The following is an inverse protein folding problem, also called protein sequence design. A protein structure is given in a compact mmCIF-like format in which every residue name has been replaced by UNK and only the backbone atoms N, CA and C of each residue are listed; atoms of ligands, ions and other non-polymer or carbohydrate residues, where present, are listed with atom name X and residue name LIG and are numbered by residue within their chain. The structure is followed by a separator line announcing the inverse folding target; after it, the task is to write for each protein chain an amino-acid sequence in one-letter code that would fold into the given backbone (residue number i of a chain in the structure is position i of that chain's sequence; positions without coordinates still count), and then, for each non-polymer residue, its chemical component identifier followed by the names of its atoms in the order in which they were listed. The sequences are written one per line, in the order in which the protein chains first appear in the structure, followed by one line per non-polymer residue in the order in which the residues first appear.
data_IF_514199111871
#
_entry.id   IF_514199111871
#
_cell.length_a   1.000
_cell.length_b   1.000
_cell.length_c   1.000
_cell.angle_alpha   90.00
_cell.angle_beta   90.00
_cell.angle_gamma   90.00
#
_symmetry.space_group_name_H-M   'P 1'
#
loop_
_entity.id
_entity.type
_entity.pdbx_description
1 polymer ?
#
# COMPACT_ATOMS: atom_id res chain seq x y z
N UNK A 1 -20.72 24.14 17.60
CA UNK A 1 -20.42 24.88 16.65
C UNK A 1 -19.44 24.02 15.65
N UNK A 2 -19.62 23.13 14.88
CA UNK A 2 -18.44 22.20 14.07
C UNK A 2 -18.27 22.81 13.09
N UNK A 3 -16.83 23.98 13.28
CA UNK A 3 -15.92 24.02 12.37
C UNK A 3 -15.49 22.97 11.68
N UNK A 4 -15.87 22.36 10.29
CA UNK A 4 -15.22 21.40 9.11
C UNK A 4 -14.85 22.20 8.67
N UNK A 5 -13.21 22.48 8.93
CA UNK A 5 -12.17 23.23 8.67
C UNK A 5 -12.11 22.30 6.75
N UNK A 6 -12.87 22.72 5.69
CA UNK A 6 -12.38 22.37 4.61
C UNK A 6 -11.41 23.12 3.61
N UNK A 7 -10.45 22.61 3.57
CA UNK A 7 -9.22 22.81 2.87
C UNK A 7 -9.67 22.20 1.35
N UNK A 8 -9.76 23.64 0.53
CA UNK A 8 -10.22 23.94 -0.81
C UNK A 8 -8.47 23.34 -1.26
N UNK A 9 -8.18 22.23 -1.60
CA UNK A 9 -6.94 22.19 -2.32
C UNK A 9 -7.24 22.06 -3.77
N UNK A 10 -7.26 22.99 -4.56
CA UNK A 10 -6.91 23.14 -6.08
C UNK A 10 -6.25 22.50 -6.50
N UNK A 11 -5.76 21.22 -6.65
CA UNK A 11 -5.21 20.38 -7.22
C UNK A 11 -5.13 20.59 -8.77
N UNK A 12 -4.25 21.49 -9.22
CA UNK A 12 -4.19 21.57 -10.80
C UNK A 12 -3.18 20.29 -10.93
N UNK A 13 -4.26 19.57 -11.49
CA UNK A 13 -4.18 18.20 -12.31
C UNK A 13 -2.62 18.22 -13.19
N UNK A 14 -1.64 18.11 -12.64
CA UNK A 14 -0.57 17.69 -13.85
C UNK A 14 -0.85 16.58 -14.25
N UNK A 15 -1.40 15.29 -13.66
CA UNK A 15 -1.46 14.71 -14.77
C UNK A 15 -3.04 14.36 -15.85
N UNK A 16 -2.94 14.03 -16.88
CA UNK A 16 -4.23 13.84 -17.62
C UNK A 16 -5.02 12.54 -17.03
N UNK A 17 -4.66 11.55 -16.10
CA UNK A 17 -5.02 10.87 -15.17
C UNK A 17 -6.12 11.05 -14.26
N UNK A 18 -6.46 12.38 -13.58
CA UNK A 18 -6.82 12.78 -12.71
C UNK A 18 -7.97 13.49 -12.65
N UNK A 19 -8.63 12.57 -14.05
CA UNK A 19 -9.66 13.49 -14.40
C UNK A 19 -11.14 13.57 -13.76
N UNK A 20 -11.56 12.85 -12.47
CA UNK A 20 -12.39 12.80 -11.67
C UNK A 20 -11.83 12.12 -10.39
N UNK A 21 -11.57 13.48 -9.67
CA UNK A 21 -11.39 12.84 -8.24
C UNK A 21 -13.16 13.02 -7.32
N UNK A 22 -13.24 12.01 -6.88
CA UNK A 22 -14.54 12.01 -5.69
C UNK A 22 -13.87 12.44 -4.55
N UNK A 23 -14.56 13.49 -3.91
CA UNK A 23 -14.00 14.22 -2.73
C UNK A 23 -14.38 13.50 -1.02
N UNK A 24 -15.34 12.37 -1.43
CA UNK A 24 -15.74 11.93 -0.42
C UNK A 24 -15.06 10.74 0.12
N UNK A 25 -14.01 11.42 1.13
CA UNK A 25 -13.14 9.84 2.17
C UNK A 25 -11.60 9.55 1.33
N UNK A 26 -11.14 10.09 0.43
CA UNK A 26 -9.99 10.39 -0.13
C UNK A 26 -8.50 11.07 0.59
N UNK A 27 -7.39 10.11 0.75
CA UNK A 27 -6.57 10.41 0.79
C UNK A 27 -6.16 11.13 -0.71
N UNK A 28 -5.94 12.19 -0.97
CA UNK A 28 -5.74 12.89 -1.73
C UNK A 28 -4.46 13.12 -2.21
N UNK A 29 -3.68 13.41 -1.38
CA UNK A 29 -2.08 13.02 -0.95
C UNK A 29 -1.28 11.80 -1.57
N UNK A 30 -1.83 10.82 -0.97
CA UNK A 30 -1.66 9.28 -1.39
C UNK A 30 -1.71 9.32 -2.51
N UNK A 31 -3.34 9.65 -3.07
CA UNK A 31 -3.32 9.16 -4.32
C UNK A 31 -2.68 10.24 -5.82
N UNK A 32 -2.67 11.32 -5.41
CA UNK A 32 -1.59 12.49 -6.10
C UNK A 32 -0.04 11.54 -6.03
N UNK A 33 0.66 11.14 -4.82
CA UNK A 33 1.71 10.16 -5.01
C UNK A 33 1.79 9.04 -5.39
N UNK A 34 0.86 8.44 -5.89
CA UNK A 34 0.82 7.32 -6.86
C UNK A 34 0.27 7.98 -8.22
N UNK A 35 -0.27 9.09 -8.67
CA UNK A 35 -0.48 9.25 -10.38
C UNK A 35 0.79 9.62 -10.32
N UNK A 36 1.86 10.68 -9.96
CA UNK A 36 3.07 10.78 -10.13
C UNK A 36 4.29 9.70 -10.10
N UNK A 37 4.27 8.72 -9.05
CA UNK A 37 4.77 7.61 -9.54
C UNK A 37 4.30 6.31 -10.46
N UNK A 38 3.14 6.41 -11.05
CA UNK A 38 2.92 6.05 -12.18
C UNK A 38 3.46 6.80 -13.18
N UNK A 39 3.29 7.70 -13.56
CA UNK A 39 3.85 8.59 -14.37
C UNK A 39 5.23 8.35 -14.74
N UNK A 40 6.18 8.25 -13.54
CA UNK A 40 7.41 8.07 -13.86
C UNK A 40 7.74 6.55 -14.20
N UNK A 41 6.87 5.89 -13.43
CA UNK A 41 7.02 4.43 -14.13
C UNK A 41 6.83 4.21 -15.75
N UNK A 42 5.71 5.08 -16.14
CA UNK A 42 5.61 4.79 -17.40
C UNK A 42 7.22 5.75 -18.54
N UNK A 43 6.95 6.59 -17.87
CA UNK A 43 7.67 7.48 -18.71
C UNK A 43 9.58 6.71 -18.78
N UNK A 44 9.82 6.31 -17.69
CA UNK A 44 11.05 5.41 -17.59
C UNK A 44 10.74 3.67 -18.04
N UNK A 45 9.58 3.41 -18.74
CA UNK A 45 9.48 2.06 -19.12
C UNK A 45 9.55 1.10 -18.24
N UNK A 46 9.49 1.36 -16.67
CA UNK A 46 9.84 0.39 -15.35
C UNK A 46 9.11 -0.84 -15.68
N UNK A 47 9.53 -1.73 -15.28
CA UNK A 47 8.85 -3.03 -16.13
C UNK A 47 8.67 -3.61 -14.31
N UNK A 48 7.21 -4.71 -14.65
CA UNK A 48 7.09 -5.28 -13.32
C UNK A 48 5.60 -5.55 -13.12
N UNK A 49 5.07 -5.97 -12.10
CA UNK A 49 3.18 -5.78 -11.86
C UNK A 49 3.26 -5.12 -10.44
N UNK A 50 2.17 -4.96 -9.91
CA UNK A 50 1.95 -3.99 -8.78
C UNK A 50 0.96 -4.68 -7.79
N UNK A 51 1.65 -4.18 -6.52
CA UNK A 51 1.00 -5.20 -5.42
C UNK A 51 0.35 -3.86 -4.72
N UNK A 52 -0.62 -4.90 -3.43
CA UNK A 52 -1.00 -4.29 -2.32
C UNK A 52 -0.97 -5.64 -1.09
N UNK A 53 -0.48 -4.88 -0.25
CA UNK A 53 -0.70 -6.08 0.69
C UNK A 53 -1.50 -5.34 2.01
N UNK A 54 -2.83 -5.64 2.30
CA UNK A 54 -3.53 -4.91 3.35
C UNK A 54 -4.73 -3.95 2.67
N UNK A 55 -5.54 -5.09 2.03
CA UNK A 55 -6.43 -4.32 0.99
C UNK A 55 -8.04 -3.93 1.41
N UNK A 56 -8.59 -4.20 3.00
CA UNK A 56 -9.45 -4.21 3.03
C UNK A 56 -10.98 -4.11 2.39
N UNK A 57 -11.49 -2.72 2.14
CA UNK A 57 -12.61 -2.96 0.98
C UNK A 57 -12.31 -2.52 -0.19
N UNK A 58 -10.87 -2.49 -0.44
CA UNK A 58 -10.39 -2.28 -1.73
C UNK A 58 -10.34 -0.59 -2.27
N UNK A 59 -10.32 0.46 -1.52
CA UNK A 59 -10.03 1.86 -1.77
C UNK A 59 -9.00 2.16 -2.24
N UNK A 60 -8.02 1.63 -1.63
CA UNK A 60 -6.55 1.90 -2.80
C UNK A 60 -6.06 1.07 -3.75
N UNK A 61 -6.64 -0.42 -3.75
CA UNK A 61 -6.79 -1.16 -4.95
C UNK A 61 -7.73 -0.57 -6.03
N UNK A 62 -8.93 -0.02 -5.61
CA UNK A 62 -9.29 0.76 -6.65
C UNK A 62 -9.19 1.92 -7.65
N UNK A 63 -7.48 2.41 -6.82
CA UNK A 63 -6.59 3.85 -7.43
C UNK A 63 -5.47 3.08 -8.51
N UNK A 64 -4.87 1.99 -7.44
CA UNK A 64 -3.75 0.87 -8.30
C UNK A 64 -4.85 0.74 -9.65
N UNK A 65 -5.99 -0.14 -9.47
CA UNK A 65 -6.61 -0.85 -10.94
C UNK A 65 -6.78 0.12 -11.90
N UNK A 66 -6.91 1.37 -11.60
CA UNK A 66 -7.69 2.62 -12.43
C UNK A 66 -6.20 2.89 -12.89
N UNK A 67 -5.17 2.96 -12.00
CA UNK A 67 -3.64 3.94 -12.45
C UNK A 67 -2.90 3.05 -14.02
N UNK A 68 -2.89 1.34 -13.25
CA UNK A 68 -2.19 0.64 -14.26
C UNK A 68 -3.22 -0.44 -14.76
N UNK A 69 -3.90 -0.01 -15.43
CA UNK A 69 -4.97 -0.94 -16.22
C UNK A 69 -4.31 -1.57 -17.25
N UNK A 70 -3.17 -1.89 -17.71
CA UNK A 70 -2.45 -2.99 -17.88
C UNK A 70 -1.50 -4.14 -17.33
N UNK A 71 -1.31 -3.98 -15.97
CA UNK A 71 -0.56 -4.77 -15.18
C UNK A 71 -1.31 -5.77 -14.59
N UNK A 72 -0.94 -6.81 -14.11
CA UNK A 72 -1.35 -7.45 -12.83
C UNK A 72 -1.25 -7.40 -11.78
N UNK A 73 -2.82 -6.88 -10.86
CA UNK A 73 -2.28 -6.37 -9.77
C UNK A 73 -2.68 -7.67 -8.47
N UNK A 74 -1.75 -7.74 -7.49
CA UNK A 74 -1.70 -8.95 -6.61
C UNK A 74 -2.28 -8.57 -5.53
N UNK A 75 -3.45 -8.43 -5.06
CA UNK A 75 -4.04 -7.62 -3.57
C UNK A 75 -4.12 -9.11 -2.67
N UNK A 76 -3.43 -9.10 -1.29
CA UNK A 76 -2.77 -10.03 -0.37
C UNK A 76 -3.83 -9.34 0.86
N UNK A 77 -4.99 -10.03 1.19
CA UNK A 77 -5.68 -9.79 2.48
C UNK A 77 -6.00 -11.32 2.56
N UNK A 78 -6.27 -10.83 4.08
CA UNK A 78 -6.83 -12.25 5.25
C UNK A 78 -8.41 -12.04 4.50
N UNK A 79 -8.73 -10.74 4.43
CA UNK A 79 -10.41 -10.94 4.14
C UNK A 79 -11.34 -11.32 5.44
N UNK A 80 -10.51 -11.19 6.44
CA UNK A 80 -10.87 -11.37 7.56
C UNK A 80 -10.63 -10.82 9.20
N UNK A 81 -9.90 -9.78 8.49
CA UNK A 81 -9.06 -9.45 9.92
C UNK A 81 -8.21 -9.34 9.91
N UNK A 82 -7.13 -8.95 11.29
CA UNK A 82 -6.12 -9.12 11.68
C UNK A 82 -6.05 -10.37 11.86
N UNK A 83 -5.24 -11.02 11.41
CA UNK A 83 -4.37 -12.13 12.36
C UNK A 83 -4.14 -12.61 13.43
N UNK A 84 -4.29 -13.47 14.56
CA UNK A 84 -4.40 -13.78 15.74
C UNK A 84 -2.83 -13.35 16.28
N UNK A 85 -2.09 -14.50 15.37
CA UNK A 85 -0.84 -14.16 15.73
C UNK A 85 -0.02 -12.97 15.45
N UNK A 86 -0.25 -12.20 14.63
CA UNK A 86 0.29 -10.45 14.56
C UNK A 86 -0.39 -9.89 15.61
N UNK A 87 -1.68 -9.98 16.35
CA UNK A 87 -1.70 -9.37 17.37
C UNK A 87 -1.64 -9.69 18.48
N UNK A 88 -0.98 -10.56 19.07
CA UNK A 88 -0.35 -11.50 20.06
C UNK A 88 1.25 -11.08 20.22
N UNK A 89 1.92 -11.02 19.00
CA UNK A 89 3.03 -10.12 18.86
C UNK A 89 3.02 -9.00 19.11
N UNK A 90 1.99 -8.18 18.37
CA UNK A 90 2.15 -6.76 18.33
C UNK A 90 1.83 -6.21 20.17
N UNK A 91 0.87 -6.78 20.80
CA UNK A 91 0.69 -6.82 22.22
C UNK A 91 1.99 -7.08 22.98
N UNK A 92 2.72 -7.84 22.92
CA UNK A 92 4.01 -8.31 23.45
C UNK A 92 5.22 -7.41 22.95
N UNK A 93 5.33 -6.63 21.92
CA UNK A 93 5.98 -5.99 21.54
C UNK A 93 5.60 -4.32 22.30
N UNK A 94 4.41 -4.18 22.94
CA UNK A 94 3.71 -3.14 23.24
C UNK A 94 3.42 -2.04 21.99
N UNK A 95 3.36 -2.54 20.89
CA UNK A 95 3.21 -1.10 19.47
C UNK A 95 1.61 -1.25 19.23
N UNK A 96 0.67 -2.10 19.29
CA UNK A 96 -0.80 -1.85 19.25
C UNK A 96 -1.55 -2.57 19.59
N UNK A 97 -2.86 -2.85 20.30
CA UNK A 97 -3.57 -3.79 20.81
C UNK A 97 -4.18 -4.29 20.10
N UNK A 98 -4.69 -4.14 18.85
CA UNK A 98 -4.63 -5.07 17.36
C UNK A 98 -6.48 -4.85 17.14
N UNK A 99 -7.07 -4.11 18.13
CA UNK A 99 -8.92 -3.75 18.33
C UNK A 99 -9.65 -3.59 17.38
N UNK A 100 -8.66 -3.06 16.37
CA UNK A 100 -9.76 -2.39 14.85
C UNK A 100 -9.84 -3.77 14.42
N UNK A 101 -11.51 -3.72 14.07
CA UNK A 101 -12.28 -4.87 13.40
C UNK A 101 -12.27 -3.93 11.78
N UNK A 102 -11.48 -4.71 11.12
CA UNK A 102 -11.13 -4.94 9.46
C UNK A 102 -11.57 -6.13 8.90
N UNK A 103 -12.80 -7.13 9.43
CA UNK A 103 -13.69 -8.14 9.01
C UNK A 103 -14.55 -7.89 8.32
N UNK A 104 -14.91 -6.64 7.95
CA UNK A 104 -16.09 -6.33 7.32
C UNK A 104 -15.84 -5.89 6.01
N UNK A 105 -15.39 -7.31 4.97
CA UNK A 105 -14.74 -6.65 3.36
C UNK A 105 -14.54 -8.10 3.05
N UNK A 106 -14.55 -8.68 1.73
CA UNK A 106 -14.50 -10.32 1.02
C UNK A 106 -13.70 -9.75 -0.01
N UNK A 107 -13.34 -10.48 -0.73
CA UNK A 107 -13.10 -10.54 -2.37
C UNK A 107 -13.87 -10.06 -3.36
N UNK A 108 -14.97 -11.06 -2.61
CA UNK A 108 -16.35 -10.60 -4.00
C UNK A 108 -16.42 -8.45 -3.81
N UNK A 109 -16.28 -8.04 -2.83
CA UNK A 109 -16.85 -6.63 -2.69
C UNK A 109 -15.83 -5.83 -3.03
N UNK A 110 -14.54 -6.06 -3.52
CA UNK A 110 -13.61 -5.51 -3.69
C UNK A 110 -13.52 -5.92 -4.82
N UNK A 111 -13.70 -7.23 -5.51
CA UNK A 111 -13.63 -7.38 -7.15
C UNK A 111 -14.45 -6.57 -7.92
N UNK A 112 -15.94 -6.23 -7.29
CA UNK A 112 -17.06 -5.99 -7.83
C UNK A 112 -16.67 -4.15 -7.50
N UNK A 113 -15.83 -3.68 -6.97
CA UNK A 113 -15.63 -1.80 -6.89
C UNK A 113 -14.10 -2.19 -8.17
N UNK A 114 -13.45 -3.03 -8.87
CA UNK A 114 -12.61 -2.48 -9.53
C UNK A 114 -13.20 -2.02 -10.92
N UNK A 115 -12.12 -1.29 -12.03
CA UNK A 115 -12.61 -0.81 -13.15
C UNK A 115 -11.91 -2.29 -13.78
N UNK A 116 -10.76 -2.81 -13.78
CA UNK A 116 -10.44 -3.57 -14.59
C UNK A 116 -10.11 -5.11 -13.82
N UNK A 117 -11.49 -6.02 -13.13
CA UNK A 117 -11.19 -6.71 -12.33
C UNK A 117 -10.82 -8.37 -12.60
N UNK A 118 -10.54 -8.10 -14.17
CA UNK A 118 -9.77 -9.43 -14.94
C UNK A 118 -8.03 -9.18 -14.60
N UNK A 119 -7.67 -8.25 -14.06
CA UNK A 119 -6.22 -8.20 -14.18
C UNK A 119 -5.83 -7.93 -12.56
N UNK A 120 -6.94 -8.58 -11.65
CA UNK A 120 -6.78 -8.74 -10.39
C UNK A 120 -6.63 -10.39 -10.09
N UNK A 121 -5.53 -10.31 -9.68
CA UNK A 121 -5.00 -11.98 -8.73
C UNK A 121 -5.13 -11.54 -7.08
N UNK A 122 -6.44 -12.23 -6.60
CA UNK A 122 -6.83 -12.22 -4.87
C UNK A 122 -5.35 -13.35 -4.74
N UNK A 123 -5.04 -12.99 -3.60
CA UNK A 123 -4.49 -13.56 -2.80
C UNK A 123 -4.90 -13.91 -1.40
N UNK A 124 -6.01 -14.62 -1.30
CA UNK A 124 -6.61 -14.51 0.76
C UNK A 124 -5.91 -15.73 0.93
N UNK A 125 -6.11 -14.91 2.79
CA UNK A 125 -5.18 -15.33 3.63
C UNK A 125 -3.95 -15.20 4.31
N UNK A 126 -3.29 -15.50 4.88
CA UNK A 126 -2.07 -14.96 5.68
C UNK A 126 -0.78 -14.28 5.08
N UNK A 127 -0.45 -12.85 5.08
CA UNK A 127 1.15 -12.90 4.53
C UNK A 127 2.06 -13.26 5.60
N UNK A 128 3.40 -13.46 4.45
CA UNK A 128 3.59 -14.04 4.00
C UNK A 128 3.21 -15.33 2.50
N UNK A 129 2.82 -16.48 3.41
CA UNK A 129 2.28 -17.43 3.41
C UNK A 129 1.64 -17.67 1.53
N UNK A 130 0.75 -16.28 1.33
CA UNK A 130 0.18 -15.88 -0.06
C UNK A 130 0.84 -15.59 -0.68
N UNK A 131 2.20 -14.77 -0.83
CA UNK A 131 2.89 -15.01 -2.01
C UNK A 131 3.62 -16.11 -2.51
N UNK A 132 3.83 -16.93 -1.83
CA UNK A 132 4.10 -18.51 -2.74
C UNK A 132 3.84 -18.93 -4.16
N UNK A 133 4.71 -18.72 -4.50
CA UNK A 133 4.68 -18.93 -6.28
C UNK A 133 5.40 -17.83 -6.94
N UNK A 134 5.31 -16.48 -6.03
CA UNK A 134 5.48 -15.60 -7.04
C UNK A 134 7.15 -14.82 -6.76
N UNK A 135 8.01 -15.44 -6.74
CA UNK A 135 9.54 -15.43 -6.04
C UNK A 135 10.50 -14.93 -7.48
N UNK A 136 9.99 -15.25 -8.54
CA UNK A 136 9.97 -15.04 -9.32
C UNK A 136 9.69 -13.59 -10.43
N UNK A 137 8.11 -13.04 -9.64
CA UNK A 137 7.62 -12.26 -10.20
C UNK A 137 8.62 -10.64 -9.70
N UNK A 138 8.54 -9.92 -11.01
CA UNK A 138 8.96 -8.38 -10.14
C UNK A 138 7.94 -7.70 -10.55
N UNK A 139 8.40 -6.56 -9.32
CA UNK A 139 6.89 -5.26 -9.24
C UNK A 139 7.50 -4.01 -10.13
N UNK A 140 6.79 -3.36 -9.91
CA UNK A 140 7.42 -1.62 -9.87
C UNK A 140 6.90 -1.05 -9.20
N UNK A 141 5.18 -1.14 -8.54
CA UNK A 141 4.97 -0.49 -7.63
C UNK A 141 4.24 -1.21 -6.35
N UNK A 142 4.29 -1.37 -5.36
CA UNK A 142 3.68 -1.93 -4.16
C UNK A 142 3.21 -1.40 -2.72
N UNK A 143 2.13 -1.60 -2.43
CA UNK A 143 1.40 -0.43 -1.55
C UNK A 143 1.31 -1.74 -0.31
N UNK A 144 1.79 -1.14 1.06
CA UNK A 144 2.23 -2.15 2.10
C UNK A 144 1.41 -1.31 3.48
N UNK A 145 0.42 -1.70 3.65
CA UNK A 145 -1.06 -0.79 4.34
C UNK A 145 -1.60 -2.24 4.98
N UNK A 146 -0.99 -2.72 6.25
CA UNK A 146 -1.18 -3.56 7.25
C UNK A 146 -1.13 -3.30 8.73
N UNK A 147 -1.06 -2.36 9.05
CA UNK A 147 -0.79 -1.31 10.34
C UNK A 147 -0.28 -2.42 11.39
N UNK A 148 0.37 -3.46 11.21
CA UNK A 148 1.42 -4.31 11.87
C UNK A 148 2.69 -4.62 11.59
N UNK A 149 3.71 -4.81 12.80
CA UNK A 149 4.97 -4.87 12.54
C UNK A 149 5.43 -5.81 11.38
N UNK A 150 4.46 -6.75 12.00
CA UNK A 150 5.34 -8.64 11.20
C UNK A 150 4.83 -8.45 9.68
N UNK A 151 3.54 -8.10 8.84
CA UNK A 151 3.46 -8.21 7.99
C UNK A 151 3.93 -6.58 7.14
N UNK A 152 4.38 -6.13 7.28
CA UNK A 152 5.06 -4.79 6.85
C UNK A 152 6.62 -4.99 6.99
N UNK A 153 7.33 -5.62 7.79
CA UNK A 153 8.40 -6.30 7.87
C UNK A 153 8.47 -7.60 6.18
N UNK A 154 7.99 -8.37 7.08
CA UNK A 154 8.06 -9.32 5.81
C UNK A 154 7.18 -8.77 4.51
N UNK A 155 6.77 -7.83 4.45
CA UNK A 155 6.15 -7.34 2.75
C UNK A 155 7.54 -6.73 2.65
N UNK A 156 8.70 -5.68 3.18
CA UNK A 156 9.51 -5.53 2.58
C UNK A 156 10.92 -6.00 2.17
N UNK A 157 10.68 -7.13 2.90
CA UNK A 157 11.44 -8.34 2.95
C UNK A 157 11.50 -8.92 1.43
N UNK A 158 9.89 -9.56 1.44
CA UNK A 158 9.83 -9.80 0.00
C UNK A 158 9.79 -9.52 -0.87
N UNK A 159 8.94 -7.94 -1.34
CA UNK A 159 9.20 -7.06 -2.58
C UNK A 159 10.08 -6.28 -2.71
N UNK A 160 11.06 -5.43 -2.10
CA UNK A 160 12.13 -4.58 -1.87
C UNK A 160 13.00 -5.62 -3.10
N UNK A 161 13.48 -6.86 -2.87
CA UNK A 161 14.95 -7.49 -3.82
C UNK A 161 13.72 -7.52 -5.00
N UNK A 162 12.41 -7.72 -5.07
CA UNK A 162 11.80 -7.88 -7.02
C UNK A 162 11.40 -6.62 -6.77
N UNK A 163 11.77 -5.57 -6.46
CA UNK A 163 11.12 -4.15 -6.94
C UNK A 163 12.52 -3.79 -7.99
N UNK A 164 11.82 -3.67 -9.32
CA UNK A 164 12.82 -2.84 -10.20
C UNK A 164 13.25 -1.89 -9.69
N UNK A 165 14.26 -1.93 -10.66
CA UNK A 165 15.08 -0.52 -10.37
C UNK A 165 14.17 1.13 -11.21
N UNK A 166 14.27 2.02 -10.25
CA UNK A 166 13.30 3.03 -10.44
C UNK A 166 11.80 2.72 -9.99
N UNK A 167 11.85 1.25 -9.14
CA UNK A 167 10.08 1.52 -8.54
C UNK A 167 9.60 2.00 -7.56
N UNK A 168 8.26 1.76 -7.05
CA UNK A 168 8.18 2.31 -5.42
C UNK A 168 7.48 1.57 -4.96
N UNK A 169 7.86 1.20 -3.28
CA UNK A 169 7.05 1.17 -2.57
C UNK A 169 6.74 2.04 -1.09
N UNK A 170 5.18 1.81 -0.82
CA UNK A 170 4.39 2.86 -0.52
C UNK A 170 4.37 2.24 0.81
N UNK A 171 4.42 2.47 2.05
CA UNK A 171 4.12 2.09 3.37
C UNK A 171 3.13 3.24 3.63
N UNK A 172 2.23 2.43 4.33
CA UNK A 172 1.08 3.37 4.86
C UNK A 172 1.29 3.34 6.83
N UNK A 173 0.55 4.77 7.24
CA UNK A 173 0.76 4.39 8.83
C UNK A 173 1.83 4.46 9.50
N UNK A 174 2.95 4.88 8.53
CA UNK A 174 4.39 4.93 9.26
C UNK A 174 4.60 6.37 10.23
N UNK A 175 3.74 7.07 10.25
CA UNK A 175 3.40 8.35 11.58
C UNK A 175 2.17 7.94 11.98
N UNK A 176 1.56 7.13 12.07
CA UNK A 176 0.39 6.73 12.91
C UNK A 176 0.69 6.44 14.17
N UNK A 177 0.35 7.37 15.35
CA UNK A 177 0.98 6.57 17.02
C UNK A 177 0.10 5.48 17.15
N UNK A 178 -1.28 5.48 16.56
CA UNK A 178 -1.92 3.80 17.09
C UNK A 178 -1.30 2.68 15.98
N UNK A 179 -0.09 2.95 15.23
CA UNK A 179 0.21 1.68 14.69
C UNK A 179 2.05 1.73 14.93
N UNK A 180 2.70 1.85 15.82
CA UNK A 180 3.90 2.56 16.14
C UNK A 180 4.83 1.20 15.61
N UNK A 181 4.62 0.11 15.02
CA UNK A 181 4.52 -1.39 14.62
C UNK A 181 5.21 -1.07 13.40
N UNK A 182 4.67 -0.04 12.41
CA UNK A 182 4.76 0.00 11.26
C UNK A 182 6.70 1.07 10.95
N UNK A 183 6.58 2.07 11.79
CA UNK A 183 7.61 2.76 11.91
C UNK A 183 8.64 1.90 12.36
N UNK A 184 8.25 1.36 13.51
CA UNK A 184 9.52 0.22 14.08
C UNK A 184 10.01 -0.92 13.07
N UNK A 185 9.04 -1.28 12.12
CA UNK A 185 9.23 -2.09 10.65
C UNK A 185 10.31 -1.69 10.24
N UNK A 186 10.53 -0.34 9.21
CA UNK A 186 10.67 0.59 8.17
C UNK A 186 12.11 0.74 8.86
N UNK A 187 12.19 1.17 9.82
CA UNK A 187 13.37 1.43 10.62
C UNK A 187 14.26 0.55 10.93
N UNK A 188 13.60 -0.83 11.07
CA UNK A 188 14.87 -2.13 11.37
C UNK A 188 14.92 -2.29 9.79
N UNK A 189 14.38 -2.32 8.80
CA UNK A 189 14.66 -2.80 7.39
C UNK A 189 15.70 -2.09 7.10
N UNK A 190 15.42 -0.47 6.94
CA UNK A 190 16.80 0.36 6.97
C UNK A 190 18.01 0.04 7.32
N UNK A 191 18.21 -0.53 8.72
CA UNK A 191 19.33 -0.29 9.28
C UNK A 191 20.12 -1.91 8.85
N UNK A 192 19.16 -2.90 8.27
CA UNK A 192 20.31 -3.96 7.30
C UNK A 192 19.58 -3.99 6.08
N UNK A 193 19.32 -3.11 5.34
CA UNK A 193 19.13 -2.45 3.64
C UNK A 193 19.52 -1.06 3.59
N UNK A 194 20.18 -0.99 2.33
CA UNK A 194 20.67 0.57 1.93
C UNK A 194 19.28 0.87 0.66
N UNK A 195 18.19 1.54 2.11
CA UNK A 195 17.09 2.07 1.56
C UNK A 195 17.09 3.63 2.00
N UNK A 196 16.44 3.90 1.15
CA UNK A 196 16.32 5.43 1.82
C UNK A 196 14.57 6.14 1.48
N UNK A 197 13.79 6.51 2.38
CA UNK A 197 12.16 6.93 2.22
C UNK A 197 12.02 8.31 2.85
N UNK A 198 10.76 8.55 2.06
CA UNK A 198 10.73 9.99 2.03
C UNK A 198 9.28 10.18 2.63
N UNK A 199 8.88 11.01 3.77
CA UNK A 199 7.79 10.91 4.30
C UNK A 199 6.73 12.04 3.39
N UNK A 200 5.25 11.33 2.96
CA UNK A 200 4.47 12.13 2.80
C UNK A 200 3.10 12.57 3.91
N UNK A 201 2.99 13.44 3.82
CA UNK A 201 1.23 14.23 4.08
C UNK A 201 0.33 13.99 4.27
N UNK A 202 0.09 12.30 3.86
CA UNK A 202 -1.32 12.08 4.07
C UNK A 202 -1.78 11.38 5.22
N UNK A 203 -3.34 10.70 5.18
CA UNK A 203 -3.69 10.11 5.91
C UNK A 203 -3.08 9.32 6.59
N UNK A 204 -2.54 9.46 7.82
CA UNK A 204 -1.42 8.38 8.57
C UNK A 204 -0.07 8.26 8.51
N UNK A 205 0.31 9.26 7.43
CA UNK A 205 1.53 9.35 7.12
C UNK A 205 2.49 8.22 7.12
N UNK A 206 2.02 8.31 5.55
CA UNK A 206 2.97 7.49 4.98
C UNK A 206 4.19 7.68 4.44
N UNK A 207 5.30 6.88 4.20
CA UNK A 207 6.51 6.72 3.31
C UNK A 207 6.73 6.04 2.02
N UNK A 208 7.69 6.62 1.05
CA UNK A 208 7.92 5.98 0.16
C UNK A 208 8.71 5.77 0.03
N UNK A 209 9.26 4.75 -0.26
CA UNK A 209 10.69 4.29 -0.87
C UNK A 209 10.48 4.14 -2.54
N UNK A 210 12.13 4.70 -2.77
CA UNK A 210 12.01 4.02 -4.36
C UNK A 210 13.30 3.43 -4.37
N UNK A 211 13.35 2.64 -5.09
CA UNK A 211 14.52 1.91 -5.82
C UNK A 211 15.85 2.44 -6.21
N UNK A 212 16.72 2.38 -6.22
CA UNK A 212 18.02 3.01 -7.17
C UNK A 212 17.70 2.65 -8.31
N UNK A 213 17.87 3.72 -9.31
CA UNK A 213 18.09 3.10 -10.78
C UNK A 213 19.89 3.27 -10.92
N UNK A 214 20.32 1.88 -11.31
CA UNK A 214 21.17 1.34 -11.47
C UNK A 214 22.38 2.36 -12.37
#
# INVERSE_FOLDING_TARGET
MNRQNRYVVEAHAYTQRSKKLEWNRLDLVRRATLDLAAEEIDRHQILGEIAEVGVFQGDFAVDLNRVFPHRKLFLFDTFSGFHQNDIEKEQKRGFSDGKQDFSQTSVDLVKGRLLFPHQAQFRPGYFPQTALGLENENFCFVSLDTDLYDPIIEGLRFFYPRLSPGGFIFVHDFHNDQYPGVRAAVEEYALENPISYLPIPDIGGSVVIRKPVG
#
